data_IF_137480520367
#
_entry.id   IF_137480520367
#
_cell.length_a   1.000
_cell.length_b   1.000
_cell.length_c   1.000
_cell.angle_alpha   90.00
_cell.angle_beta   90.00
_cell.angle_gamma   90.00
#
_symmetry.space_group_name_H-M   'P 1'
#
loop_
_entity.id
_entity.type
_entity.pdbx_description
1 polymer ?
#
# COMPACT_ATOMS: atom_id res chain seq x y z
N UNK A 1 21.41 -12.78 -20.14
CA UNK A 1 20.32 -12.01 -19.77
C UNK A 1 18.98 -12.48 -20.03
N UNK A 2 18.37 -12.83 -21.03
CA UNK A 2 16.85 -13.52 -21.36
C UNK A 2 16.89 -15.09 -20.35
N UNK A 3 17.49 -15.68 -20.29
CA UNK A 3 18.00 -16.87 -19.40
C UNK A 3 17.56 -16.43 -17.66
N UNK A 4 18.33 -15.65 -17.09
CA UNK A 4 17.99 -14.96 -15.96
C UNK A 4 16.71 -14.18 -15.66
N UNK A 5 16.39 -13.41 -16.60
CA UNK A 5 14.97 -13.32 -16.20
C UNK A 5 13.79 -14.10 -16.49
N UNK A 6 14.02 -15.16 -17.32
CA UNK A 6 13.26 -16.16 -17.30
C UNK A 6 13.27 -16.93 -16.01
N UNK A 7 14.21 -17.50 -15.76
CA UNK A 7 14.59 -17.94 -14.13
C UNK A 7 13.86 -17.12 -12.62
N UNK A 8 13.96 -16.13 -13.09
CA UNK A 8 12.99 -14.62 -11.75
C UNK A 8 12.13 -14.80 -12.24
N UNK A 9 11.27 -14.82 -13.42
CA UNK A 9 10.02 -14.91 -13.42
C UNK A 9 9.18 -16.44 -13.07
N UNK A 10 10.12 -17.36 -13.08
CA UNK A 10 9.91 -18.96 -12.54
C UNK A 10 9.73 -18.99 -11.22
N UNK A 11 10.69 -18.25 -10.04
CA UNK A 11 11.10 -18.17 -9.23
C UNK A 11 9.44 -17.44 -8.75
N UNK A 12 9.36 -16.28 -8.98
CA UNK A 12 8.19 -15.27 -8.67
C UNK A 12 7.03 -16.21 -8.90
N UNK A 13 6.65 -17.32 -9.77
CA UNK A 13 5.46 -17.58 -10.38
C UNK A 13 5.42 -18.65 -9.05
N UNK A 14 6.81 -19.53 -8.90
CA UNK A 14 6.64 -20.58 -7.61
C UNK A 14 6.32 -19.72 -6.32
N UNK A 15 6.77 -18.98 -6.03
CA UNK A 15 6.31 -18.33 -4.47
C UNK A 15 5.04 -17.83 -4.77
N UNK A 16 4.37 -17.28 -5.82
CA UNK A 16 2.96 -16.54 -5.86
C UNK A 16 2.12 -17.99 -6.02
N UNK A 17 2.15 -18.40 -6.97
CA UNK A 17 1.44 -19.95 -6.76
C UNK A 17 1.62 -20.74 -5.18
N UNK A 18 2.61 -20.47 -4.33
CA UNK A 18 2.51 -20.88 -2.66
C UNK A 18 1.61 -20.26 -2.17
N UNK A 19 2.13 -18.90 -2.32
CA UNK A 19 1.34 -18.03 -1.48
C UNK A 19 -0.26 -17.61 -1.73
N UNK A 20 -0.68 -17.67 -2.96
CA UNK A 20 -2.16 -17.69 -3.55
C UNK A 20 -2.90 -18.98 -3.30
N UNK A 21 -2.00 -19.85 -2.78
CA UNK A 21 -2.80 -21.21 -2.47
C UNK A 21 -3.45 -21.28 -0.75
N UNK A 22 -2.61 -20.47 0.21
CA UNK A 22 -3.17 -20.20 0.83
C UNK A 22 -4.59 -19.49 1.06
N UNK A 23 -6.12 -20.13 1.03
CA UNK A 23 -7.19 -19.24 0.85
C UNK A 23 -8.46 -20.14 1.41
N UNK A 24 -9.25 -19.05 1.73
CA UNK A 24 -10.28 -19.56 2.29
C UNK A 24 -11.27 -18.41 2.15
N UNK A 25 -12.71 -18.86 2.23
CA UNK A 25 -14.04 -17.87 2.21
C UNK A 25 -14.14 -17.00 3.11
N UNK A 26 -13.68 -16.98 4.50
CA UNK A 26 -13.00 -16.10 5.32
C UNK A 26 -12.20 -15.09 4.85
N UNK A 27 -10.65 -15.48 4.62
CA UNK A 27 -9.88 -15.28 4.26
C UNK A 27 -9.89 -13.89 2.68
N UNK A 28 -10.96 -14.11 1.80
CA UNK A 28 -11.99 -14.13 0.90
C UNK A 28 -11.90 -12.18 0.55
N UNK A 29 -13.26 -12.42 2.08
CA UNK A 29 -13.86 -11.36 2.49
C UNK A 29 -12.64 -10.38 2.97
N UNK A 30 -11.75 -10.96 4.21
CA UNK A 30 -10.94 -9.70 4.86
C UNK A 30 -9.92 -9.48 3.53
N UNK A 31 -9.35 -10.19 2.62
CA UNK A 31 -8.34 -9.30 1.90
C UNK A 31 -9.18 -8.19 1.25
N UNK A 32 -10.51 -9.06 0.29
CA UNK A 32 -11.05 -7.98 -0.36
C UNK A 32 -11.47 -6.53 0.35
N UNK A 33 -11.66 -6.55 1.33
CA UNK A 33 -12.33 -5.59 2.41
C UNK A 33 -11.33 -4.32 2.99
N UNK A 34 -10.27 -5.41 2.91
CA UNK A 34 -8.47 -4.83 3.65
C UNK A 34 -7.41 -3.75 2.77
N UNK A 35 -7.89 -4.48 1.31
CA UNK A 35 -7.14 -3.80 0.19
C UNK A 35 -8.30 -2.47 -0.45
N UNK A 36 -9.59 -2.30 -0.04
CA UNK A 36 -10.65 -1.03 -0.33
C UNK A 36 -10.31 0.10 -0.26
N UNK A 37 -9.41 0.83 -0.87
CA UNK A 37 -9.24 2.58 -0.33
C UNK A 37 -9.96 2.71 0.28
N UNK A 38 -11.75 2.43 -0.28
CA UNK A 38 -12.18 3.52 1.01
C UNK A 38 -12.12 2.94 2.64
N UNK A 39 -11.44 1.69 2.96
CA UNK A 39 -11.41 1.17 3.87
C UNK A 39 -10.84 1.72 4.93
N UNK A 40 -9.76 2.81 4.32
CA UNK A 40 -8.68 3.52 5.15
C UNK A 40 -9.03 4.61 5.68
N UNK A 41 -10.25 5.38 5.17
CA UNK A 41 -10.54 6.97 5.02
C UNK A 41 -10.46 7.52 6.68
N UNK A 42 -10.90 6.24 7.57
CA UNK A 42 -10.62 6.94 9.10
C UNK A 42 -9.73 6.79 9.28
N UNK A 43 -8.18 5.98 9.08
CA UNK A 43 -7.06 6.16 9.41
C UNK A 43 -6.50 6.87 8.83
N UNK A 44 -6.70 7.26 7.19
CA UNK A 44 -5.95 8.93 6.93
C UNK A 44 -6.32 9.78 7.85
N UNK A 45 -7.32 10.21 7.53
CA UNK A 45 -8.33 11.18 8.59
C UNK A 45 -8.00 11.53 9.52
N UNK A 46 -7.02 10.58 10.85
CA UNK A 46 -6.35 10.71 12.19
C UNK A 46 -4.96 11.28 11.48
N UNK A 47 -4.40 11.08 10.63
CA UNK A 47 -2.91 11.00 10.43
C UNK A 47 -3.02 12.75 9.85
N UNK A 48 -4.21 13.46 9.23
CA UNK A 48 -4.45 14.79 9.08
C UNK A 48 -4.86 15.56 9.92
N UNK A 49 -5.22 15.08 10.77
CA UNK A 49 -6.14 15.72 12.50
C UNK A 49 -4.30 15.47 13.06
N UNK A 50 -3.79 14.90 13.56
CA UNK A 50 -2.33 15.14 13.91
C UNK A 50 -1.51 15.94 13.56
N UNK A 51 -1.59 16.10 11.96
CA UNK A 51 -0.86 17.26 11.38
C UNK A 51 -1.41 18.86 11.85
N UNK A 52 -2.61 18.74 11.97
CA UNK A 52 -3.15 20.09 12.09
C UNK A 52 -3.52 20.16 13.61
N UNK A 53 -3.15 19.50 14.32
CA UNK A 53 -2.97 19.72 15.51
C UNK A 53 -1.46 19.57 16.62
N UNK A 54 -0.50 19.84 15.56
CA UNK A 54 0.30 19.81 15.67
C UNK A 54 1.46 20.57 15.09
N UNK A 55 1.06 20.88 14.03
CA UNK A 55 2.39 21.78 13.11
C UNK A 55 1.44 23.15 12.65
N UNK A 56 2.03 24.11 12.20
CA UNK A 56 1.16 25.32 11.47
C UNK A 56 0.35 24.72 9.77
N UNK A 57 -0.73 25.52 9.93
CA UNK A 57 -1.71 25.50 8.48
C UNK A 57 -0.90 25.17 7.34
N UNK A 58 0.01 26.03 6.96
CA UNK A 58 1.11 25.71 6.02
C UNK A 58 1.65 24.76 5.86
N UNK A 59 2.38 24.19 6.57
CA UNK A 59 2.79 22.92 6.76
C UNK A 59 1.75 21.71 6.56
N UNK A 60 0.77 22.01 7.06
CA UNK A 60 -0.07 20.62 6.97
C UNK A 60 -0.64 21.14 5.70
N UNK A 61 -0.90 21.98 5.08
CA UNK A 61 -1.16 21.83 3.76
C UNK A 61 -0.48 21.58 2.55
N UNK A 62 1.03 22.71 2.76
CA UNK A 62 2.27 21.55 2.04
C UNK A 62 2.02 20.05 2.37
N UNK A 63 2.39 19.38 3.18
CA UNK A 63 2.13 17.97 3.49
C UNK A 63 1.04 17.42 2.70
N UNK A 64 -0.02 17.74 2.75
CA UNK A 64 -1.41 17.17 2.18
C UNK A 64 -1.23 17.46 0.53
N UNK A 65 -0.63 18.21 -0.10
CA UNK A 65 0.00 18.18 -0.93
C UNK A 65 0.95 17.53 -1.79
N UNK A 66 2.12 17.60 -0.78
CA UNK A 66 3.35 16.09 -0.91
C UNK A 66 2.88 14.81 -1.12
N UNK A 67 1.21 14.61 -0.19
CA UNK A 67 0.79 13.46 -0.06
C UNK A 67 0.45 13.06 -1.63
N UNK A 68 -0.62 14.31 -1.85
CA UNK A 68 -1.58 14.07 -3.31
C UNK A 68 -0.27 13.75 -4.52
N UNK A 69 0.43 14.66 -4.11
CA UNK A 69 1.96 14.25 -5.55
C UNK A 69 2.62 12.57 -5.28
N UNK A 70 2.96 12.97 -4.33
CA UNK A 70 3.45 11.11 -4.16
C UNK A 70 2.64 10.02 -5.00
N UNK A 71 1.16 10.31 -4.60
CA UNK A 71 0.22 9.02 -5.37
C UNK A 71 -0.13 9.47 -6.68
N UNK A 72 0.12 10.68 -7.11
CA UNK A 72 -0.12 10.83 -8.30
C UNK A 72 1.27 10.31 -9.44
N UNK A 73 2.46 10.65 -8.61
CA UNK A 73 3.71 10.38 -9.21
C UNK A 73 3.84 8.45 -8.90
N UNK A 74 3.81 8.09 -8.27
CA UNK A 74 3.69 6.62 -7.98
C UNK A 74 2.78 6.10 -9.23
N UNK A 75 1.25 6.36 -8.95
CA UNK A 75 0.44 5.86 -9.83
C UNK A 75 0.90 5.85 -11.99
N UNK A 76 1.08 7.55 -11.72
CA UNK A 76 1.46 7.61 -13.07
C UNK A 76 2.98 6.64 -13.60
N UNK A 77 3.78 6.48 -13.00
CA UNK A 77 5.01 5.89 -13.18
C UNK A 77 4.54 4.27 -13.15
N UNK A 78 3.48 3.84 -12.14
CA UNK A 78 3.28 2.40 -12.40
C UNK A 78 2.44 2.14 -13.21
N UNK A 79 1.36 2.77 -13.39
CA UNK A 79 0.28 2.33 -14.53
C UNK A 79 0.31 3.19 -16.18
N UNK A 80 1.09 4.64 -15.98
CA UNK A 80 1.08 4.87 -17.25
C UNK A 80 2.20 4.40 -18.03
N UNK A 81 3.41 4.35 -17.32
CA UNK A 81 4.91 4.24 -17.66
C UNK A 81 4.91 2.67 -17.93
N UNK A 82 5.06 2.13 -16.87
CA UNK A 82 5.57 0.88 -16.81
C UNK A 82 4.85 -0.57 -17.23
N UNK A 83 3.28 -0.42 -16.90
CA UNK A 83 2.31 -1.17 -17.43
C UNK A 83 2.76 -1.45 -18.66
N UNK A 84 2.44 -0.70 -19.88
CA UNK A 84 2.66 -1.21 -20.65
C UNK A 84 3.55 -0.86 -21.77
N UNK A 85 5.38 -0.72 -20.83
CA UNK A 85 6.46 -0.92 -21.39
C UNK A 85 6.88 -2.39 -21.32
N UNK A 86 5.88 -3.12 -19.63
CA UNK A 86 6.71 -4.29 -19.53
C UNK A 86 5.86 -5.53 -19.79
N UNK A 87 4.38 -4.51 -20.25
CA UNK A 87 2.92 -5.78 -20.83
C UNK A 87 2.89 -7.18 -19.74
N UNK A 88 3.58 -7.47 -18.61
CA UNK A 88 3.55 -8.85 -17.93
C UNK A 88 2.29 -8.47 -17.50
N UNK A 89 1.73 -9.65 -17.94
CA UNK A 89 0.19 -10.16 -17.52
C UNK A 89 0.23 -10.73 -15.86
N UNK A 90 -1.06 -9.79 -15.53
CA UNK A 90 -1.79 -11.10 -14.19
C UNK A 90 -1.31 -12.24 -13.97
N UNK A 91 -1.64 -13.19 -12.92
CA UNK A 91 -1.68 -13.86 -12.66
C UNK A 91 -2.77 -14.85 -13.30
N UNK A 92 -4.03 -13.71 -12.99
CA UNK A 92 -5.20 -13.91 -12.58
C UNK A 92 -6.12 -13.42 -14.16
N UNK A 93 -5.34 -12.90 -15.24
CA UNK A 93 -5.36 -13.01 -16.60
C UNK A 93 -5.80 -13.98 -17.10
N UNK A 94 -7.01 -14.45 -17.69
CA UNK A 94 -7.82 -15.87 -18.39
C UNK A 94 -6.67 -15.84 -19.82
N UNK A 95 -5.74 -15.26 -20.23
CA UNK A 95 -4.85 -15.13 -21.35
C UNK A 95 -3.50 -15.55 -20.70
N UNK A 96 -3.37 -15.44 -19.53
CA UNK A 96 -2.05 -16.39 -18.47
C UNK A 96 -1.74 -17.60 -18.46
N UNK A 97 -1.11 -18.54 -19.19
CA UNK A 97 -1.16 -20.13 -18.94
C UNK A 97 -1.35 -20.54 -17.34
N UNK A 98 -0.87 -19.71 -16.53
CA UNK A 98 -1.20 -19.90 -14.84
C UNK A 98 -2.62 -20.06 -14.35
N UNK A 99 -2.99 -18.94 -15.47
CA UNK A 99 -4.85 -19.05 -14.66
C UNK A 99 -5.43 -19.83 -13.96
N UNK A 100 -5.70 -20.70 -14.67
CA UNK A 100 -6.10 -21.91 -13.78
C UNK A 100 -6.30 -22.65 -12.86
N UNK A 101 -4.64 -21.92 -12.38
CA UNK A 101 -3.88 -22.45 -11.26
C UNK A 101 -4.27 -21.67 -9.93
N UNK A 102 -4.88 -20.32 -10.46
CA UNK A 102 -5.19 -18.89 -9.47
C UNK A 102 -6.33 -19.18 -8.49
N UNK A 103 -5.88 -18.59 -7.31
CA UNK A 103 -7.19 -18.76 -6.47
C UNK A 103 -7.59 -17.07 -6.58
N UNK A 104 -8.86 -17.19 -7.46
CA UNK A 104 -9.24 -15.57 -7.60
C UNK A 104 -10.72 -15.30 -6.77
N UNK A 105 -10.72 -14.56 -5.51
CA UNK A 105 -11.54 -14.13 -4.71
C UNK A 105 -12.96 -13.06 -5.77
N UNK A 106 -13.87 -13.86 -5.51
CA UNK A 106 -15.12 -13.15 -6.41
C UNK A 106 -15.15 -12.59 -7.52
N UNK A 107 -14.07 -13.65 -8.45
CA UNK A 107 -13.92 -13.28 -9.68
C UNK A 107 -12.91 -12.21 -10.36
N UNK A 108 -12.26 -11.24 -9.39
CA UNK A 108 -12.35 -9.90 -9.48
C UNK A 108 -10.95 -10.29 -9.62
N UNK A 109 -10.21 -10.47 -11.66
CA UNK A 109 -8.90 -10.67 -11.98
C UNK A 109 -7.98 -9.08 -12.60
N UNK A 110 -9.16 -7.91 -12.31
CA UNK A 110 -8.30 -6.33 -12.49
C UNK A 110 -7.83 -6.41 -13.69
N UNK A 111 -6.87 -5.36 -14.48
CA UNK A 111 -6.68 -5.01 -15.80
C UNK A 111 -5.90 -6.16 -16.26
N UNK A 112 -5.19 -6.13 -17.32
CA UNK A 112 -4.40 -7.29 -18.54
C UNK A 112 -3.07 -7.16 -17.48
N UNK A 113 -2.49 -5.94 -17.30
CA UNK A 113 -1.04 -6.12 -17.19
C UNK A 113 -0.84 -6.09 -15.69
N UNK A 114 0.22 -6.06 -14.69
CA UNK A 114 0.77 -6.45 -13.45
C UNK A 114 1.45 -5.89 -12.79
N UNK A 115 2.45 -5.42 -13.69
CA UNK A 115 3.71 -4.97 -13.36
C UNK A 115 3.69 -3.25 -13.59
N UNK A 116 4.57 -2.65 -12.70
CA UNK A 116 4.36 -3.22 -11.32
C UNK A 116 3.14 -2.95 -10.48
N UNK A 117 3.21 -2.75 -8.99
CA UNK A 117 1.95 -2.84 -8.50
C UNK A 117 1.19 -1.44 -8.38
N UNK A 118 0.58 -0.97 -9.07
CA UNK A 118 0.12 0.80 -7.64
C UNK A 118 -0.27 0.31 -6.48
N UNK A 119 -1.22 -0.32 -6.23
CA UNK A 119 -1.32 -0.60 -4.65
C UNK A 119 -0.01 -0.49 -3.54
N UNK A 120 1.03 -1.85 -4.11
CA UNK A 120 2.21 -1.01 -3.47
C UNK A 120 2.82 -0.30 -3.57
N UNK A 121 3.10 0.68 -4.76
CA UNK A 121 3.75 1.60 -4.79
C UNK A 121 2.66 2.55 -3.78
N UNK A 122 1.68 2.95 -3.57
CA UNK A 122 1.31 4.26 -3.09
C UNK A 122 0.78 3.37 -1.69
N UNK A 123 0.97 2.26 -1.38
CA UNK A 123 0.57 1.98 0.55
C UNK A 123 2.06 2.18 1.01
N UNK A 124 2.75 1.67 0.38
CA UNK A 124 4.53 2.12 0.61
C UNK A 124 4.91 3.62 0.57
N UNK A 125 4.41 4.13 -0.46
CA UNK A 125 4.83 5.06 -0.43
C UNK A 125 4.25 6.48 0.79
N UNK A 126 2.78 6.15 0.96
CA UNK A 126 2.46 6.52 2.25
C UNK A 126 2.77 6.04 3.40
N UNK A 127 3.12 4.91 3.28
CA UNK A 127 4.08 4.36 4.89
C UNK A 127 5.32 4.98 5.33
N UNK A 128 6.07 5.29 3.98
CA UNK A 128 7.39 5.76 4.67
C UNK A 128 7.15 7.46 3.96
N UNK A 129 6.41 8.07 3.57
CA UNK A 129 5.98 9.56 3.72
C UNK A 129 5.71 9.54 5.48
N UNK A 130 5.23 9.01 6.22
CA UNK A 130 5.06 9.11 7.31
C UNK A 130 5.53 8.79 8.04
N UNK A 131 6.39 7.64 7.90
CA UNK A 131 7.69 7.44 8.89
C UNK A 131 8.08 8.88 9.13
N UNK A 132 9.12 9.07 7.76
CA UNK A 132 9.63 9.97 7.92
C UNK A 132 8.88 11.61 8.44
N UNK A 133 7.96 12.08 8.52
CA UNK A 133 7.28 12.80 8.91
C UNK A 133 7.01 12.32 10.69
N UNK A 134 6.48 11.73 11.05
CA UNK A 134 6.42 11.02 12.46
C UNK A 134 7.45 10.54 13.22
N UNK A 135 8.36 9.52 12.78
CA UNK A 135 9.46 9.30 13.07
C UNK A 135 9.63 8.65 14.43
N UNK A 136 8.39 7.63 14.68
CA UNK A 136 7.67 6.72 15.86
C UNK A 136 8.06 5.17 15.42
N UNK A 137 8.91 4.65 16.32
CA UNK A 137 8.87 2.94 16.51
C UNK A 137 7.87 2.57 16.01
N UNK A 138 6.73 2.61 16.80
CA UNK A 138 5.26 1.99 17.10
C UNK A 138 4.50 2.32 16.22
N UNK A 139 4.69 3.50 15.16
CA UNK A 139 3.61 3.84 14.28
C UNK A 139 4.71 3.23 13.15
N UNK A 140 6.01 3.43 12.87
CA UNK A 140 6.48 2.83 11.85
C UNK A 140 6.20 1.19 11.44
N UNK A 141 6.58 0.34 12.85
CA UNK A 141 6.28 -1.00 12.71
C UNK A 141 4.26 -1.27 12.14
N UNK A 142 3.61 -0.51 12.98
CA UNK A 142 2.15 -0.44 12.26
C UNK A 142 1.83 -0.41 10.82
N UNK A 143 2.94 1.35 9.99
CA UNK A 143 2.75 1.27 9.06
C UNK A 143 3.47 0.46 8.29
N UNK A 144 4.35 -0.27 8.81
CA UNK A 144 5.01 -1.67 7.40
C UNK A 144 4.32 -2.85 7.61
N UNK A 145 3.34 -2.88 9.04
CA UNK A 145 2.45 -4.11 8.63
C UNK A 145 1.01 -3.76 7.44
N UNK A 146 0.78 -2.57 7.97
CA UNK A 146 -0.30 -2.51 7.40
C UNK A 146 -0.13 -2.36 5.70
N UNK A 147 1.25 -2.05 5.18
CA UNK A 147 1.70 -1.64 3.83
C UNK A 147 1.86 -3.09 3.25
N UNK A 148 2.50 -3.90 4.28
CA UNK A 148 2.75 -5.27 4.08
C UNK A 148 1.61 -6.11 3.93
N UNK A 149 0.74 -6.16 4.18
CA UNK A 149 -0.34 -6.45 4.66
C UNK A 149 -1.21 -5.86 3.24
N UNK A 150 -1.38 -4.90 2.54
CA UNK A 150 -2.16 -4.51 1.56
C UNK A 150 -1.49 -5.10 0.44
N UNK A 151 0.18 -4.83 0.03
CA UNK A 151 0.73 -5.82 -0.78
C UNK A 151 0.60 -7.50 -0.75
N UNK A 152 0.59 -8.06 -0.01
CA UNK A 152 0.34 -9.51 0.50
C UNK A 152 -1.40 -9.42 -0.17
N UNK A 153 -2.11 -8.65 0.21
CA UNK A 153 -3.58 -9.16 0.07
C UNK A 153 -3.62 -8.97 -1.87
N UNK A 154 -2.79 -8.18 -2.72
CA UNK A 154 -2.57 -8.60 -4.05
C UNK A 154 -2.13 -9.71 -4.33
N UNK A 155 -1.42 -10.76 -3.79
CA UNK A 155 -1.02 -11.98 -4.15
C UNK A 155 -1.96 -12.91 -3.91
N UNK A 156 -3.23 -12.73 -2.73
CA UNK A 156 -4.06 -13.32 -2.29
C UNK A 156 -5.34 -13.61 -3.48
N UNK A 157 -5.44 -12.18 -3.57
CA UNK A 157 -6.62 -11.51 -4.62
C UNK A 157 -5.82 -12.17 -5.97
N UNK A 158 -4.77 -12.80 -6.31
CA UNK A 158 -4.61 -13.45 -7.48
C UNK A 158 -3.97 -11.99 -8.62
N UNK A 159 -4.02 -11.40 -8.40
CA UNK A 159 -3.63 -10.19 -9.30
C UNK A 159 -2.15 -9.21 -9.27
N UNK A 160 -1.09 -10.33 -8.90
CA UNK A 160 0.31 -9.66 -8.44
C UNK A 160 1.04 -10.51 -8.05
N UNK A 161 2.18 -10.65 -9.02
CA UNK A 161 3.05 -11.66 -8.38
C UNK A 161 3.92 -10.81 -6.86
N UNK A 162 4.90 -11.42 -6.85
CA UNK A 162 5.46 -10.78 -5.50
C UNK A 162 6.56 -10.16 -6.14
N UNK A 163 7.27 -9.93 -7.49
CA UNK A 163 7.86 -9.02 -7.92
C UNK A 163 7.64 -7.76 -8.59
N UNK A 164 6.26 -8.29 -9.01
CA UNK A 164 5.54 -7.05 -9.15
C UNK A 164 5.34 -6.07 -7.82
N UNK A 165 5.43 -6.75 -6.64
CA UNK A 165 4.41 -5.40 -4.91
C UNK A 165 6.16 -4.90 -5.16
N UNK A 166 6.93 -6.16 -4.95
CA UNK A 166 8.87 -5.18 -4.43
C UNK A 166 9.13 -4.09 -5.48
N UNK A 167 8.95 -4.37 -6.61
CA UNK A 167 9.39 -2.89 -7.89
C UNK A 167 8.15 -1.70 -7.51
N UNK A 168 7.01 -2.23 -7.03
CA UNK A 168 5.77 -1.34 -6.80
C UNK A 168 6.43 -0.42 -5.49
N UNK A 169 7.03 -1.07 -4.17
CA UNK A 169 7.77 -0.74 -2.94
C UNK A 169 8.63 0.13 -2.84
N UNK A 170 9.11 -0.10 -3.94
CA UNK A 170 10.73 0.56 -4.38
C UNK A 170 10.62 1.71 -5.03
N UNK A 171 9.32 1.71 -5.84
CA UNK A 171 8.54 3.15 -6.31
C UNK A 171 8.78 3.70 -5.34
N UNK A 172 7.81 3.13 -4.87
CA UNK A 172 7.16 3.78 -3.52
C UNK A 172 7.93 4.93 -2.53
N UNK A 173 8.95 3.89 -1.74
CA UNK A 173 10.12 4.46 -0.91
C UNK A 173 10.85 5.61 -1.71
N UNK A 174 11.27 5.58 -3.36
CA UNK A 174 11.78 6.88 -3.51
C UNK A 174 11.27 7.74 -4.13
N UNK A 175 10.15 7.67 -4.53
CA UNK A 175 8.98 8.32 -4.49
C UNK A 175 8.77 9.05 -3.04
N UNK A 176 8.48 8.47 -2.09
CA UNK A 176 8.46 9.19 -0.71
C UNK A 176 9.61 10.02 0.01
N UNK A 177 11.25 9.25 -0.41
CA UNK A 177 11.90 10.06 -0.27
C UNK A 177 11.99 11.70 -0.80
N UNK A 178 12.37 11.63 -2.21
CA UNK A 178 12.38 12.51 -2.76
C UNK A 178 11.50 13.58 -2.56
N UNK A 179 9.94 13.16 -2.41
CA UNK A 179 8.67 14.42 -2.06
C UNK A 179 9.41 14.61 -1.14
N UNK A 180 9.42 13.80 0.56
CA UNK A 180 9.31 14.26 1.72
C UNK A 180 10.51 15.42 1.42
N UNK A 181 11.54 15.40 1.07
CA UNK A 181 13.19 16.20 1.04
C UNK A 181 13.06 17.11 0.49
N UNK A 182 11.76 17.02 -0.89
CA UNK A 182 11.46 18.56 -1.33
C UNK A 182 10.25 19.06 -0.39
N UNK A 183 9.56 18.77 -0.16
CA UNK A 183 8.41 19.23 1.37
C UNK A 183 9.27 20.09 2.22
N UNK A 184 10.81 19.07 3.03
CA UNK A 184 11.31 19.32 3.86
C UNK A 184 12.20 20.90 3.13
N UNK A 185 12.25 20.71 2.31
CA UNK A 185 13.28 22.28 2.07
C UNK A 185 12.13 23.34 1.70
N UNK A 186 10.79 23.47 1.15
CA UNK A 186 10.20 24.74 1.12
C UNK A 186 9.24 24.52 2.38
N UNK A 187 9.29 23.75 3.15
CA UNK A 187 8.42 23.97 3.89
C UNK A 187 9.71 24.07 5.74
N UNK A 188 11.07 24.19 5.30
CA UNK A 188 12.40 24.72 6.60
C UNK A 188 11.63 25.59 7.28
N UNK A 189 11.46 26.68 6.74
CA UNK A 189 11.32 28.25 7.42
C UNK A 189 10.23 27.75 9.09
N UNK A 190 9.23 27.17 7.98
CA UNK A 190 8.03 26.65 9.27
C UNK A 190 8.22 25.55 10.09
N UNK A 191 8.95 24.62 9.82
CA UNK A 191 9.26 23.09 10.34
C UNK A 191 9.99 23.61 11.35
N UNK A 192 11.21 24.39 11.25
CA UNK A 192 12.77 24.40 12.32
C UNK A 192 11.89 25.50 13.08
N UNK A 193 10.72 26.66 12.80
CA UNK A 193 10.06 27.35 13.89
C UNK A 193 8.93 26.33 15.22
N UNK A 194 8.41 25.42 14.49
CA UNK A 194 7.27 24.75 14.92
C UNK A 194 7.48 23.36 14.65
N UNK A 195 8.59 22.70 14.69
CA UNK A 195 9.33 20.80 14.93
C UNK A 195 8.80 20.78 16.34
N UNK A 196 7.89 19.94 17.01
CA UNK A 196 7.49 19.69 17.97
C UNK A 196 8.69 18.62 18.48
N UNK A 197 9.50 19.31 19.69
CA UNK A 197 10.73 18.36 19.86
C UNK A 197 10.27 16.44 19.51
N UNK A 198 11.63 15.87 19.16
CA UNK A 198 10.66 14.83 18.40
C UNK A 198 10.79 13.85 19.53
N UNK A 199 9.53 13.54 19.22
CA UNK A 199 9.14 12.43 20.12
C UNK A 199 7.55 13.27 21.07
N UNK A 200 7.38 14.13 21.03
CA UNK A 200 5.99 14.58 21.56
C UNK A 200 5.02 15.44 20.92
N UNK A 201 4.68 14.82 19.75
CA UNK A 201 2.83 15.13 18.54
C UNK A 201 1.97 14.41 19.72
N UNK A 202 0.83 15.86 19.79
CA UNK A 202 -0.06 15.26 20.38
C UNK A 202 -1.07 14.12 19.43
N UNK A 203 -1.67 13.46 20.33
CA UNK A 203 -2.57 12.47 19.28
C UNK A 203 -1.83 11.39 18.01
N UNK A 204 -0.56 11.29 18.51
CA UNK A 204 0.05 10.68 17.70
C UNK A 204 0.07 8.86 17.45
N UNK A 205 -1.15 8.73 18.68
CA UNK A 205 -1.43 6.98 18.92
C UNK A 205 -2.31 6.79 18.06
N UNK A 206 -3.14 8.10 17.79
CA UNK A 206 -4.64 7.85 17.24
C UNK A 206 -4.60 7.28 15.96
N UNK A 207 -3.60 7.11 14.92
CA UNK A 207 -3.75 6.39 13.76
C UNK A 207 -3.49 4.67 13.92
N UNK A 208 -2.69 4.64 15.10
CA UNK A 208 -2.82 3.49 15.64
C UNK A 208 -3.89 2.62 15.81
N UNK A 209 -4.59 3.47 16.91
CA UNK A 209 -5.83 2.85 17.55
C UNK A 209 -6.90 2.65 16.50
N UNK A 210 -7.19 3.92 15.53
CA UNK A 210 -8.14 3.57 14.62
C UNK A 210 -7.84 2.80 13.51
N UNK A 211 -6.49 2.66 12.69
CA UNK A 211 -5.78 1.23 12.43
C UNK A 211 -5.83 0.09 12.39
N UNK A 212 -6.26 -0.62 14.26
CA UNK A 212 -5.99 -1.27 14.43
C UNK A 212 -7.74 -1.45 14.93
N UNK A 213 -8.58 -0.76 15.07
CA UNK A 213 -9.69 -0.89 15.32
C UNK A 213 -10.53 -0.67 13.74
N UNK A 214 -10.09 -0.33 12.69
CA UNK A 214 -10.66 -0.55 11.16
C UNK A 214 -9.89 -1.93 11.20
N UNK A 215 -8.75 -2.82 11.27
CA UNK A 215 -8.36 -4.20 10.81
C UNK A 215 -9.66 -5.08 11.86
N UNK A 216 -10.38 -4.62 13.45
CA UNK A 216 -11.22 -5.53 14.15
C UNK A 216 -12.23 -5.45 13.72
N UNK A 217 -12.53 -4.05 12.81
CA UNK A 217 -14.14 -4.36 12.32
C UNK A 217 -13.93 -4.99 10.87
N UNK A 218 -12.99 -5.00 10.04
CA UNK A 218 -12.66 -5.88 9.07
C UNK A 218 -13.10 -7.24 9.43
N UNK A 219 -11.92 -7.58 10.55
CA UNK A 219 -12.14 -9.42 11.01
C UNK A 219 -13.70 -9.40 11.09
N UNK A 220 -14.35 -9.19 12.14
CA UNK A 220 -15.29 -9.07 12.39
C UNK A 220 -16.45 -9.26 11.43
N UNK A 221 -16.68 -8.09 10.24
CA UNK A 221 -17.11 -8.33 8.75
C UNK A 221 -16.92 -9.65 8.13
N UNK A 222 -15.80 -9.89 8.09
CA UNK A 222 -15.59 -10.79 7.13
C UNK A 222 -16.16 -12.36 7.91
N UNK A 223 -16.22 -12.53 9.04
CA UNK A 223 -16.62 -13.41 9.67
C UNK A 223 -18.38 -13.70 9.67
N UNK A 224 -19.25 -12.00 9.55
CA UNK A 224 -20.36 -12.44 9.52
C UNK A 224 -20.69 -12.82 7.98
N UNK A 225 -19.86 -12.07 7.21
CA UNK A 225 -20.18 -12.44 5.56
C UNK A 225 -19.56 -13.57 5.33
N UNK A 226 -19.43 -14.59 5.79
CA UNK A 226 -18.73 -16.05 5.69
C UNK A 226 -20.37 -16.49 6.36
N UNK A 227 -20.72 -16.43 7.35
CA UNK A 227 -22.14 -17.11 8.07
C UNK A 227 -22.89 -16.58 6.92
N UNK A 228 -23.03 -15.81 6.84
CA UNK A 228 -24.56 -15.52 5.80
C UNK A 228 -23.99 -15.92 4.27
N UNK A 229 -22.45 -16.03 3.89
CA UNK A 229 -22.68 -16.47 2.46
C UNK A 229 -22.89 -18.36 2.16
N UNK A 230 -23.38 -18.66 3.64
CA UNK A 230 -23.40 -20.18 3.64
C UNK A 230 -24.71 -20.10 2.93
#
# INVERSE_FOLDING_TARGET
MKEIIEYLSQIDTEVFLFLNGFHNTYWDYFMTMFTYRFTWVPFYATFLYVMIRNFHYKVTTACVVAIVVSILICDQTASTLLKPMVERMRPSNLDNPISPLVHVAFDYRGGRYGFPSSHAANSWCMAFFAMYLVRRSRLNIFLAFWALTMSYSRIYLGVHYPGDLLVGAIIGFITATVVYYVFRYFAKEYTDQFEPKAGKLKYQHYPILVGIASIIVILAASGIMTLVGQ
#
